data_IF_385159838397
#
_entry.id   IF_385159838397
#
_cell.length_a   1.000
_cell.length_b   1.000
_cell.length_c   1.000
_cell.angle_alpha   90.00
_cell.angle_beta   90.00
_cell.angle_gamma   90.00
#
_symmetry.space_group_name_H-M   'P 1'
#
loop_
_entity.id
_entity.type
_entity.pdbx_description
1 polymer ?
#
# COMPACT_ATOMS: atom_id res chain seq x y z
N UNK A 1 47.67 50.17 -30.01
CA UNK A 1 46.44 51.02 -30.65
C UNK A 1 45.39 49.84 -31.02
N UNK A 2 44.06 49.77 -29.88
CA UNK A 2 43.22 50.60 -30.80
C UNK A 2 42.50 49.24 -31.50
N UNK A 3 41.51 48.29 -31.06
CA UNK A 3 39.97 48.80 -30.52
C UNK A 3 39.30 47.69 -29.84
N UNK A 4 38.59 47.94 -28.59
CA UNK A 4 37.01 47.40 -28.41
C UNK A 4 36.39 46.45 -29.26
N UNK A 5 35.66 45.48 -28.61
CA UNK A 5 34.13 45.09 -28.31
C UNK A 5 34.27 43.83 -27.65
N UNK A 6 33.66 44.44 -26.27
CA UNK A 6 33.00 43.00 -25.33
C UNK A 6 31.07 42.46 -25.98
N UNK A 7 31.66 41.40 -26.48
CA UNK A 7 29.95 41.06 -26.22
C UNK A 7 30.05 40.16 -25.25
N UNK A 8 28.61 40.39 -24.44
CA UNK A 8 28.57 39.59 -23.05
C UNK A 8 27.54 38.66 -23.92
N UNK A 9 27.62 37.38 -23.84
CA UNK A 9 26.68 36.32 -23.91
C UNK A 9 26.05 35.88 -22.79
N UNK A 10 24.84 36.95 -22.67
CA UNK A 10 23.82 36.36 -21.52
C UNK A 10 23.10 35.33 -22.56
N UNK A 11 23.76 34.05 -21.75
CA UNK A 11 22.66 32.71 -22.18
C UNK A 11 21.30 32.34 -20.92
N UNK A 12 20.52 33.01 -21.92
CA UNK A 12 19.15 33.07 -21.03
C UNK A 12 19.09 31.80 -20.42
N UNK A 13 18.77 31.89 -18.95
CA UNK A 13 17.83 31.21 -18.32
C UNK A 13 17.17 30.89 -18.52
N UNK A 14 16.81 29.58 -19.55
CA UNK A 14 14.96 29.31 -19.36
C UNK A 14 14.70 28.93 -18.18
N UNK A 15 13.62 30.09 -17.68
CA UNK A 15 12.72 29.40 -16.53
C UNK A 15 12.22 28.81 -17.08
N UNK A 16 11.57 27.23 -16.92
CA UNK A 16 10.94 26.48 -16.65
C UNK A 16 9.75 27.24 -15.61
N UNK A 17 8.88 27.89 -16.58
CA UNK A 17 7.40 28.14 -15.85
C UNK A 17 6.70 26.84 -15.32
N UNK A 18 6.73 26.82 -14.12
CA UNK A 18 6.04 25.32 -13.51
C UNK A 18 4.61 25.23 -14.41
N UNK A 19 4.21 24.70 -15.16
CA UNK A 19 3.10 24.12 -15.62
C UNK A 19 2.22 23.94 -14.32
N UNK A 20 1.26 24.11 -13.72
CA UNK A 20 0.25 23.36 -13.14
C UNK A 20 0.02 22.11 -13.80
N UNK A 21 0.54 21.11 -12.95
CA UNK A 21 0.02 19.60 -13.67
C UNK A 21 -1.54 19.53 -13.26
N UNK A 22 -2.21 19.21 -14.21
CA UNK A 22 -3.73 19.35 -14.51
C UNK A 22 -3.96 17.60 -13.66
N UNK A 23 -4.79 17.66 -12.49
CA UNK A 23 -5.15 16.69 -12.64
C UNK A 23 -6.45 16.10 -13.49
N UNK A 24 -6.31 14.84 -13.63
CA UNK A 24 -7.21 14.63 -14.59
C UNK A 24 -8.49 13.55 -14.48
N UNK A 25 -9.70 14.12 -14.76
CA UNK A 25 -10.56 13.12 -14.29
C UNK A 25 -10.87 11.66 -15.26
N UNK A 26 -10.14 11.70 -16.33
CA UNK A 26 -9.99 11.02 -17.25
C UNK A 26 -9.05 9.16 -17.03
N UNK A 27 -9.18 8.08 -16.96
CA UNK A 27 -8.46 7.31 -16.60
C UNK A 27 -7.28 6.87 -17.02
N UNK A 28 -5.99 7.27 -16.00
CA UNK A 28 -4.52 7.55 -16.48
C UNK A 28 -3.36 6.49 -15.78
N UNK A 29 -2.56 6.06 -16.28
CA UNK A 29 -1.56 5.06 -15.62
C UNK A 29 -0.29 5.91 -15.76
N UNK A 30 -0.78 7.22 -15.51
CA UNK A 30 0.71 8.48 -14.66
C UNK A 30 0.25 8.91 -13.41
N UNK A 31 1.27 8.65 -12.72
CA UNK A 31 0.81 9.09 -11.54
C UNK A 31 0.97 10.44 -10.79
N UNK A 32 1.92 11.29 -11.20
CA UNK A 32 1.81 12.66 -11.78
C UNK A 32 0.07 13.14 -11.87
N UNK A 33 -0.54 12.76 -12.69
CA UNK A 33 -1.79 13.15 -13.06
C UNK A 33 -3.15 13.00 -12.28
N UNK A 34 -2.73 12.15 -11.12
CA UNK A 34 -3.57 11.77 -10.25
C UNK A 34 -4.03 12.97 -9.15
N UNK A 35 -5.00 12.64 -8.88
CA UNK A 35 -5.40 13.48 -7.53
C UNK A 35 -4.89 13.52 -6.22
N UNK A 36 -4.67 14.63 -5.66
CA UNK A 36 -4.10 14.27 -4.36
C UNK A 36 -5.57 14.54 -3.67
N UNK A 37 -5.48 14.09 -2.18
CA UNK A 37 -6.73 13.75 -1.61
C UNK A 37 -6.31 12.63 -0.50
N UNK A 38 -7.65 12.75 0.32
CA UNK A 38 -7.64 11.82 1.03
C UNK A 38 -9.03 10.59 0.51
N UNK A 39 -8.33 9.55 0.77
CA UNK A 39 -9.48 8.37 0.24
C UNK A 39 -9.39 7.32 1.28
N UNK A 40 -10.29 6.14 0.91
CA UNK A 40 -10.71 5.31 1.76
C UNK A 40 -10.65 3.91 0.89
N UNK A 41 -10.07 3.04 1.38
CA UNK A 41 -10.41 1.39 0.61
C UNK A 41 -11.72 1.04 0.31
N UNK A 42 -11.95 0.61 -0.61
CA UNK A 42 -13.35 0.22 -1.09
C UNK A 42 -13.18 -1.27 -0.83
N UNK A 43 -13.86 -1.94 0.58
CA UNK A 43 -13.76 -3.13 1.19
C UNK A 43 -14.41 -4.33 0.31
N UNK A 44 -15.08 -3.99 -1.14
CA UNK A 44 -15.17 -5.02 -1.46
C UNK A 44 -14.28 -5.52 -2.88
N UNK A 45 -12.88 -4.52 -2.84
CA UNK A 45 -12.34 -4.81 -3.92
C UNK A 45 -10.22 -4.40 -3.03
N UNK A 46 -10.67 -5.04 -1.85
CA UNK A 46 -8.92 -4.43 -1.06
C UNK A 46 -9.41 -6.05 -0.05
N UNK A 47 -8.09 -6.67 -0.78
CA UNK A 47 -7.76 -8.02 0.07
C UNK A 47 -6.18 -8.15 0.31
N UNK A 48 -5.65 -8.80 1.01
CA UNK A 48 -4.71 -9.49 1.48
C UNK A 48 -4.16 -11.32 1.07
N UNK A 49 -3.79 -11.65 -0.01
CA UNK A 49 -3.61 -13.22 0.02
C UNK A 49 -2.39 -13.35 0.81
N UNK A 50 -1.82 -14.22 1.80
CA UNK A 50 -0.84 -14.30 2.40
C UNK A 50 -0.34 -15.73 1.34
N UNK A 51 0.76 -16.26 1.59
CA UNK A 51 1.24 -17.76 1.31
C UNK A 51 2.55 -18.07 2.10
N UNK A 52 2.75 -19.25 2.24
CA UNK A 52 4.01 -19.78 2.95
C UNK A 52 4.33 -21.67 2.57
N UNK A 53 5.44 -21.55 3.05
CA UNK A 53 5.88 -22.73 2.49
C UNK A 53 5.74 -23.50 3.31
N UNK A 54 4.71 -24.89 3.01
CA UNK A 54 4.51 -26.18 3.19
C UNK A 54 5.37 -27.55 3.74
N UNK A 55 6.60 -27.40 4.00
CA UNK A 55 7.38 -28.49 4.29
C UNK A 55 7.90 -28.89 2.97
N UNK A 56 8.58 -27.78 2.42
CA UNK A 56 9.17 -27.83 0.97
C UNK A 56 7.92 -28.33 -0.03
N UNK A 57 6.85 -29.12 0.07
CA UNK A 57 5.91 -29.61 -0.70
C UNK A 57 5.64 -29.06 -1.55
N UNK A 58 4.88 -27.76 -1.06
CA UNK A 58 3.78 -26.61 -1.63
C UNK A 58 3.90 -25.64 -1.26
N UNK A 59 3.87 -24.35 -1.85
CA UNK A 59 3.54 -23.31 -1.23
C UNK A 59 1.78 -22.85 -0.88
N UNK A 60 1.55 -23.10 0.28
CA UNK A 60 0.58 -22.97 0.71
C UNK A 60 -0.21 -21.39 1.35
N UNK A 61 -1.94 -21.06 0.68
CA UNK A 61 -2.33 -20.12 0.43
C UNK A 61 -3.55 -19.96 1.44
N UNK A 62 -3.79 -18.30 1.55
CA UNK A 62 -5.06 -17.96 2.20
C UNK A 62 -5.00 -16.27 2.23
N UNK A 63 -6.52 -15.86 3.01
CA UNK A 63 -6.51 -14.68 2.96
C UNK A 63 -7.01 -13.86 4.04
N UNK A 64 -6.71 -12.66 4.11
CA UNK A 64 -7.52 -11.65 5.02
C UNK A 64 -8.38 -11.09 4.06
N UNK A 65 -10.20 -10.75 4.26
CA UNK A 65 -11.02 -10.10 3.70
C UNK A 65 -11.45 -9.13 4.07
N UNK A 66 -11.41 -8.88 5.45
CA UNK A 66 -11.70 -7.64 6.35
C UNK A 66 -10.50 -6.73 6.27
N UNK A 67 -10.50 -5.40 5.47
CA UNK A 67 -9.01 -4.92 5.41
C UNK A 67 -9.97 -3.88 5.13
N UNK A 68 -9.54 -2.67 5.70
CA UNK A 68 -9.88 -1.66 5.54
C UNK A 68 -8.60 -0.62 6.19
N UNK A 69 -8.72 0.90 4.80
CA UNK A 69 -7.15 1.30 4.83
C UNK A 69 -7.87 2.92 4.17
N UNK A 70 -6.57 3.97 4.82
CA UNK A 70 -7.13 5.24 4.51
C UNK A 70 -5.32 6.07 4.04
N UNK A 71 -5.92 6.33 2.89
CA UNK A 71 -4.26 7.00 2.40
C UNK A 71 -4.79 8.45 2.08
N UNK A 72 -4.11 9.47 2.74
CA UNK A 72 -3.87 10.82 2.24
C UNK A 72 -3.07 11.25 1.36
N UNK A 73 -2.87 11.31 -0.30
CA UNK A 73 -2.04 11.21 -0.90
C UNK A 73 -1.98 12.31 -1.27
N UNK A 74 -0.41 13.12 -1.25
CA UNK A 74 -0.14 14.14 -1.69
C UNK A 74 0.87 13.83 -3.38
N UNK A 75 0.10 13.86 -4.35
CA UNK A 75 0.93 13.29 -5.67
C UNK A 75 1.92 14.08 -5.78
N UNK A 76 1.77 15.41 -5.55
CA UNK A 76 3.48 16.29 -5.38
C UNK A 76 4.81 16.30 -4.37
N UNK A 77 4.12 15.65 -3.42
CA UNK A 77 5.09 14.87 -2.28
C UNK A 77 4.75 14.27 -2.01
N UNK A 78 4.80 12.58 -2.26
CA UNK A 78 4.45 11.59 -2.09
C UNK A 78 5.00 11.21 -0.38
N UNK A 79 6.48 11.99 -0.29
CA UNK A 79 7.01 11.96 1.13
C UNK A 79 6.32 12.25 2.20
N UNK A 80 5.05 13.02 2.10
CA UNK A 80 3.87 13.65 2.96
C UNK A 80 2.58 12.98 2.96
N UNK A 81 2.28 12.30 2.27
CA UNK A 81 1.09 10.93 2.11
C UNK A 81 1.33 10.20 3.33
N UNK A 82 0.53 10.05 3.68
CA UNK A 82 -0.11 8.95 5.03
C UNK A 82 -0.68 7.94 4.55
N UNK A 83 -0.54 6.50 4.77
CA UNK A 83 -1.59 5.23 4.66
C UNK A 83 -1.21 4.50 6.13
N UNK A 84 -3.07 4.47 7.10
CA UNK A 84 -3.07 3.10 7.22
C UNK A 84 -4.33 2.55 7.36
N UNK A 85 -3.62 0.82 7.58
CA UNK A 85 -4.69 0.13 7.35
C UNK A 85 -4.94 -0.52 8.77
N UNK A 86 -6.36 -1.42 9.11
CA UNK A 86 -6.84 -2.31 9.92
C UNK A 86 -6.90 -3.26 9.28
N UNK A 87 -6.97 -4.62 9.71
CA UNK A 87 -6.83 -6.10 9.43
C UNK A 87 -7.77 -6.54 10.33
N UNK A 88 -9.11 -7.08 10.10
CA UNK A 88 -9.25 -8.45 11.03
C UNK A 88 -8.75 -8.90 10.92
N UNK A 89 -8.16 -10.06 12.21
CA UNK A 89 -7.17 -11.06 11.73
C UNK A 89 -8.44 -12.09 12.05
N UNK A 90 -9.91 -12.08 12.89
CA UNK A 90 -10.86 -13.21 12.58
C UNK A 90 -11.12 -13.38 10.94
N UNK A 91 -11.09 -12.73 9.95
CA UNK A 91 -11.12 -12.71 8.62
C UNK A 91 -10.49 -13.52 7.86
N UNK A 92 -9.61 -14.40 8.52
CA UNK A 92 -8.51 -15.23 8.00
C UNK A 92 -9.47 -16.54 7.31
N UNK A 93 -9.08 -16.91 6.03
CA UNK A 93 -9.70 -18.21 5.38
C UNK A 93 -8.80 -18.84 4.47
N UNK A 94 -8.83 -20.01 4.61
CA UNK A 94 -8.13 -20.98 3.35
C UNK A 94 -8.93 -21.63 2.45
N UNK A 95 -10.17 -21.47 2.54
CA UNK A 95 -11.50 -22.74 2.35
C UNK A 95 -11.24 -23.67 3.61
N UNK A 96 -10.74 -23.65 4.33
CA UNK A 96 -10.67 -24.93 5.58
C UNK A 96 -11.02 -24.23 6.55
N UNK A 97 -12.21 -24.79 7.13
CA UNK A 97 -12.53 -24.34 8.50
C UNK A 97 -12.04 -25.03 9.54
N UNK A 98 -11.20 -25.96 9.65
CA UNK A 98 -10.74 -26.62 10.46
C UNK A 98 -9.10 -25.59 10.83
N UNK A 99 -8.69 -25.99 9.59
CA UNK A 99 -7.38 -24.74 9.70
C UNK A 99 -7.71 -23.21 10.03
N UNK A 100 -8.75 -22.56 9.18
CA UNK A 100 -9.14 -21.36 10.28
C UNK A 100 -9.08 -21.15 11.29
N UNK A 101 -10.01 -22.13 11.89
CA UNK A 101 -10.41 -22.23 13.31
C UNK A 101 -8.63 -22.33 13.88
N UNK A 102 -7.77 -23.03 13.48
CA UNK A 102 -6.50 -23.29 14.34
C UNK A 102 -5.72 -22.31 13.79
N UNK A 103 -5.77 -21.21 13.11
CA UNK A 103 -4.66 -20.13 12.36
C UNK A 103 -5.35 -18.77 13.90
N UNK A 104 -6.87 -19.18 14.24
CA UNK A 104 -7.53 -17.90 15.14
C UNK A 104 -6.85 -18.51 16.58
N UNK A 105 -6.02 -19.19 16.67
CA UNK A 105 -6.12 -19.95 18.08
C UNK A 105 -4.85 -18.97 18.48
N UNK A 106 -4.43 -19.20 19.56
CA UNK A 106 -2.90 -18.82 20.42
C UNK A 106 -1.52 -19.37 19.66
N UNK A 107 -1.50 -20.37 19.26
CA UNK A 107 -0.43 -21.00 18.16
C UNK A 107 -0.06 -20.20 17.19
N UNK A 108 -1.13 -19.44 16.90
CA UNK A 108 -1.13 -18.02 15.32
C UNK A 108 -1.18 -16.99 15.84
N UNK A 109 -2.54 -16.32 15.40
CA UNK A 109 -2.85 -14.98 15.09
C UNK A 109 -3.83 -14.93 16.69
N UNK A 110 -3.97 -15.56 17.55
CA UNK A 110 -4.29 -15.33 18.58
C UNK A 110 -5.56 -14.21 18.70
N UNK A 111 -6.76 -14.56 18.10
CA UNK A 111 -7.78 -12.92 17.90
C UNK A 111 -8.59 -13.00 18.81
N UNK A 112 -8.51 -13.77 19.60
CA UNK A 112 -8.76 -13.84 20.77
C UNK A 112 -8.79 -12.40 21.43
N UNK A 113 -7.43 -12.51 21.72
CA UNK A 113 -6.74 -11.35 22.54
C UNK A 113 -6.31 -10.25 21.46
N UNK A 114 -6.13 -10.37 19.96
CA UNK A 114 -5.40 -9.32 19.36
C UNK A 114 -6.20 -9.43 18.20
N UNK A 115 -7.40 -8.71 18.45
CA UNK A 115 -8.44 -9.29 16.71
C UNK A 115 -8.39 -8.95 15.93
N UNK A 116 -7.23 -7.47 16.12
CA UNK A 116 -6.63 -6.44 14.75
C UNK A 116 -5.26 -6.42 14.48
N UNK A 117 -4.85 -6.51 13.71
CA UNK A 117 -3.42 -6.52 13.00
C UNK A 117 -3.63 -4.51 12.14
N UNK A 118 -2.86 -3.81 12.51
CA UNK A 118 -2.60 -2.32 12.42
C UNK A 118 -1.49 -2.60 11.52
N UNK A 119 -1.57 -1.41 10.42
CA UNK A 119 -0.03 -1.02 10.02
C UNK A 119 -0.03 0.68 9.72
N UNK A 120 0.78 1.35 9.83
CA UNK A 120 1.21 3.01 9.75
C UNK A 120 2.20 3.00 9.03
N UNK A 121 1.90 3.73 7.75
CA UNK A 121 3.43 4.08 7.14
C UNK A 121 3.94 5.20 7.86
N UNK A 122 5.32 4.73 7.68
CA UNK A 122 6.70 5.87 7.91
C UNK A 122 7.18 7.13 7.14
N UNK A 123 7.31 6.16 5.81
CA UNK A 123 7.73 6.88 4.68
C UNK A 123 7.12 5.99 3.06
N UNK A 124 7.04 6.77 2.71
CA UNK A 124 6.74 6.14 0.61
C UNK A 124 7.27 7.38 -0.04
N UNK A 125 8.35 6.58 -0.63
CA UNK A 125 9.49 6.94 -1.58
C UNK A 125 9.35 6.04 -3.01
N UNK A 126 9.21 6.89 -3.88
CA UNK A 126 9.30 6.18 -5.62
C UNK A 126 10.30 5.21 -5.56
N UNK A 127 10.14 4.37 -6.23
CA UNK A 127 11.13 3.57 -6.43
C UNK A 127 10.92 3.92 -8.04
N UNK A 128 10.56 3.65 -9.15
CA UNK A 128 10.51 3.83 -10.17
C UNK A 128 8.86 5.63 -10.57
N UNK A 129 8.92 5.22 -11.89
CA UNK A 129 7.46 6.16 -12.21
C UNK A 129 6.18 5.70 -11.63
N UNK A 130 5.78 4.40 -11.85
CA UNK A 130 4.83 3.37 -10.93
C UNK A 130 4.80 2.88 -10.18
N UNK A 131 5.91 2.45 -9.27
CA UNK A 131 6.37 1.77 -7.83
C UNK A 131 6.98 2.63 -6.91
N UNK A 132 6.40 2.11 -5.99
CA UNK A 132 7.09 2.82 -4.57
C UNK A 132 6.89 2.30 -3.36
N UNK A 133 8.24 2.12 -2.43
CA UNK A 133 8.38 1.78 -1.47
C UNK A 133 7.74 2.26 -0.31
N UNK A 134 6.86 1.46 0.53
CA UNK A 134 6.10 2.35 1.63
C UNK A 134 6.78 1.67 3.04
N UNK A 135 7.08 1.98 3.72
CA UNK A 135 8.11 1.36 4.57
C UNK A 135 6.91 2.13 6.23
N UNK A 136 6.50 1.09 6.88
CA UNK A 136 5.57 1.49 8.09
C UNK A 136 5.78 0.52 9.37
N UNK A 137 5.46 0.93 10.38
CA UNK A 137 5.05 -0.17 11.61
C UNK A 137 4.03 -0.94 11.14
N UNK A 138 3.98 -2.01 11.07
CA UNK A 138 3.22 -3.57 11.66
C UNK A 138 3.07 -3.74 12.74
N UNK A 139 1.95 -3.65 13.42
CA UNK A 139 1.61 -4.38 15.04
C UNK A 139 0.46 -6.20 14.74
N UNK A 140 1.09 -6.94 14.62
CA UNK A 140 0.51 -8.08 14.57
C UNK A 140 0.91 -8.75 15.82
N UNK A 141 -0.11 -9.63 16.44
CA UNK A 141 -0.09 -10.16 17.97
C UNK A 141 0.30 -9.64 18.74
N UNK A 142 0.42 -8.36 19.24
CA UNK A 142 0.42 -7.29 20.20
C UNK A 142 2.23 -7.08 19.89
N UNK A 143 3.09 -6.90 18.50
CA UNK A 143 4.05 -6.73 18.73
C UNK A 143 4.45 -5.90 17.42
N UNK A 144 4.99 -4.80 17.34
CA UNK A 144 5.04 -4.02 16.36
C UNK A 144 6.45 -3.99 15.68
N UNK A 145 6.65 -4.36 14.38
CA UNK A 145 7.79 -4.28 13.50
C UNK A 145 8.19 -3.90 12.41
N UNK A 146 9.27 -2.93 11.95
CA UNK A 146 9.25 -2.31 10.45
C UNK A 146 8.66 -3.36 9.31
N UNK A 147 7.95 -3.13 8.75
CA UNK A 147 7.92 -3.91 7.03
C UNK A 147 7.04 -2.65 6.13
N UNK A 148 8.11 -3.09 4.84
CA UNK A 148 8.21 -2.32 3.68
C UNK A 148 7.20 -3.06 2.76
N UNK A 149 6.34 -2.57 2.30
CA UNK A 149 5.29 -3.11 1.01
C UNK A 149 6.17 -1.84 -0.18
N UNK A 150 6.12 -2.98 -1.35
CA UNK A 150 6.61 -2.77 -2.42
C UNK A 150 5.22 -2.50 -3.19
N UNK A 151 4.61 -1.45 -3.64
CA UNK A 151 3.15 -1.20 -4.22
C UNK A 151 3.98 -0.78 -5.41
N UNK A 152 3.19 -1.04 -6.35
CA UNK A 152 2.96 -0.69 -8.18
C UNK A 152 0.99 0.13 -8.37
N UNK A 153 1.67 1.47 -8.68
CA UNK A 153 0.07 1.87 -9.34
C UNK A 153 0.06 1.58 -10.98
N UNK A 154 -1.46 1.08 -10.52
CA UNK A 154 -2.00 0.53 -11.82
C UNK A 154 -3.25 1.34 -12.47
N UNK A 155 -3.67 2.25 -12.56
CA UNK A 155 -4.98 3.19 -12.71
C UNK A 155 -5.54 3.91 -12.13
N UNK A 156 -5.59 5.18 -12.58
CA UNK A 156 -6.92 5.92 -11.25
C UNK A 156 -7.74 6.86 -12.82
N UNK A 157 -8.70 7.06 -11.74
CA UNK A 157 -9.70 8.56 -12.99
C UNK A 157 -10.88 7.90 -12.35
N UNK A 158 -12.05 8.26 -12.94
CA UNK A 158 -13.48 7.74 -12.47
C UNK A 158 -13.69 7.03 -12.91
N UNK A 159 -14.24 5.58 -12.17
CA UNK A 159 -14.33 4.72 -12.35
C UNK A 159 -15.53 4.68 -12.80
N UNK A 160 -16.07 3.70 -14.61
CA UNK A 160 -16.89 3.65 -15.03
C UNK A 160 -18.44 3.19 -14.43
N UNK A 161 -18.35 2.17 -13.24
CA UNK A 161 -19.19 1.42 -12.73
C UNK A 161 -20.18 2.51 -12.10
N UNK A 162 -18.99 3.07 -10.87
CA UNK A 162 -20.15 3.68 -9.55
C UNK A 162 -19.42 5.24 -9.38
N UNK A 163 -19.15 5.66 -10.52
CA UNK A 163 -18.89 7.25 -11.03
C UNK A 163 -17.75 8.25 -9.83
N UNK A 164 -17.25 7.37 -9.59
CA UNK A 164 -16.46 8.03 -7.90
C UNK A 164 -14.80 7.86 -8.54
N UNK A 165 -14.01 9.05 -8.04
CA UNK A 165 -12.34 8.57 -8.53
C UNK A 165 -12.04 7.94 -7.55
N UNK A 166 -11.19 6.89 -8.62
CA UNK A 166 -10.52 5.73 -7.80
C UNK A 166 -9.27 5.93 -8.01
N UNK A 167 -8.74 4.87 -6.97
CA UNK A 167 -6.94 4.80 -7.61
C UNK A 167 -6.99 2.95 -7.40
N UNK A 168 -6.17 2.39 -7.85
CA UNK A 168 -6.11 0.60 -7.95
C UNK A 168 -4.20 0.35 -7.86
N UNK A 169 -4.10 -0.09 -7.04
CA UNK A 169 -3.11 -0.84 -6.57
C UNK A 169 -2.96 -2.15 -6.23
N UNK A 170 -1.78 -2.60 -7.06
CA UNK A 170 -0.91 -4.10 -6.42
C UNK A 170 -0.03 -3.94 -5.14
N UNK A 171 0.61 -4.77 -4.32
CA UNK A 171 1.13 -4.60 -3.66
C UNK A 171 2.10 -5.72 -2.82
N UNK A 172 3.49 -6.03 -2.45
CA UNK A 172 3.73 -6.76 -1.86
C UNK A 172 4.61 -6.42 -0.58
N UNK A 173 4.53 -7.38 0.43
CA UNK A 173 5.34 -7.23 1.60
C UNK A 173 5.79 -8.73 1.75
N UNK A 174 6.80 -9.20 2.34
CA UNK A 174 7.61 -10.27 3.18
C UNK A 174 7.82 -9.87 4.43
N UNK A 175 7.52 -10.54 5.49
CA UNK A 175 7.35 -10.44 6.75
C UNK A 175 7.69 -11.98 7.58
N UNK A 176 8.29 -12.12 8.56
CA UNK A 176 8.62 -13.34 9.39
C UNK A 176 8.10 -13.83 10.28
N UNK A 177 6.60 -14.82 10.37
CA UNK A 177 6.22 -14.70 11.25
C UNK A 177 6.54 -14.88 12.65
N UNK A 178 8.06 -15.60 12.91
CA UNK A 178 8.30 -15.54 14.03
C UNK A 178 8.84 -14.32 14.81
N UNK A 179 8.97 -13.01 13.99
CA UNK A 179 8.89 -11.66 14.56
C UNK A 179 7.83 -11.03 15.41
N UNK A 180 6.72 -12.05 15.14
CA UNK A 180 5.42 -11.60 15.98
C UNK A 180 5.01 -12.82 16.83
N UNK A 181 6.10 -13.47 17.38
CA UNK A 181 5.79 -14.53 18.45
C UNK A 181 5.13 -15.84 17.40
N UNK A 182 4.62 -15.48 16.39
CA UNK A 182 4.17 -17.17 15.94
C UNK A 182 5.36 -18.06 15.22
N UNK A 183 5.70 -18.81 16.09
CA UNK A 183 6.34 -19.96 16.19
C UNK A 183 5.97 -21.33 15.76
N UNK A 184 4.53 -21.76 16.03
CA UNK A 184 4.17 -22.95 15.73
C UNK A 184 4.20 -23.50 14.13
N UNK A 185 4.73 -25.36 14.32
CA UNK A 185 5.18 -25.32 13.25
C UNK A 185 6.48 -25.11 12.65
N UNK A 186 7.22 -24.42 13.10
CA UNK A 186 8.87 -24.27 12.56
C UNK A 186 9.86 -25.04 13.23
N UNK A 187 10.64 -25.62 12.25
CA UNK A 187 10.93 -25.05 10.44
C UNK A 187 10.04 -25.76 9.62
N UNK A 188 9.22 -26.77 10.07
CA UNK A 188 8.31 -27.63 8.72
C UNK A 188 7.22 -26.68 8.32
N UNK A 189 7.12 -25.33 8.90
CA UNK A 189 6.50 -24.63 7.64
C UNK A 189 7.42 -23.23 7.79
N UNK A 190 7.43 -23.10 7.09
CA UNK A 190 8.23 -21.32 6.47
C UNK A 190 7.89 -20.66 7.42
N UNK A 191 9.17 -19.81 7.98
CA UNK A 191 8.90 -18.26 8.28
C UNK A 191 8.94 -17.22 7.77
N UNK A 192 9.14 -17.01 6.49
CA UNK A 192 8.90 -16.01 5.61
C UNK A 192 7.18 -16.50 4.90
N UNK A 193 6.51 -15.21 5.00
CA UNK A 193 5.41 -15.26 4.61
C UNK A 193 5.05 -14.02 4.04
N UNK A 194 4.95 -14.54 2.59
CA UNK A 194 4.51 -13.63 1.71
C UNK A 194 3.30 -12.68 1.52
N UNK A 195 3.11 -11.75 1.54
CA UNK A 195 1.62 -10.70 1.73
C UNK A 195 1.40 -9.93 0.44
N UNK A 196 0.70 -10.33 -0.84
CA UNK A 196 -0.06 -9.73 -2.05
C UNK A 196 -1.34 -9.18 -1.51
N UNK A 197 -1.02 -7.56 -1.96
CA UNK A 197 -2.35 -6.84 -1.46
C UNK A 197 -2.64 -7.00 -2.97
N UNK A 198 -4.02 -6.44 -3.02
CA UNK A 198 -4.76 -5.44 -3.44
C UNK A 198 -5.61 -4.68 -3.13
N UNK A 199 -5.72 -3.78 -4.22
CA UNK A 199 -6.07 -2.43 -2.79
C UNK A 199 -6.77 -1.55 -4.23
N UNK A 200 -8.10 -1.16 -4.32
CA UNK A 200 -8.79 -0.07 -4.94
C UNK A 200 -8.94 1.02 -3.84
N UNK A 201 -8.54 2.06 -3.68
CA UNK A 201 -9.15 3.50 -3.19
C UNK A 201 -10.18 4.30 -3.91
N UNK A 202 -10.82 4.88 -3.07
CA UNK A 202 -11.86 5.45 -3.68
C UNK A 202 -11.78 7.26 -2.93
N UNK A 203 -11.80 8.31 -3.60
CA UNK A 203 -11.55 9.63 -3.35
C UNK A 203 -12.60 9.95 -2.06
N UNK A 204 -12.88 9.63 -1.01
CA UNK A 204 -13.28 10.11 0.03
C UNK A 204 -13.66 11.96 -0.50
N UNK A 205 -14.46 12.38 -0.92
CA UNK A 205 -15.45 13.26 -1.06
C UNK A 205 -16.04 14.16 -0.13
N UNK A 206 -15.15 14.50 1.04
CA UNK A 206 -15.74 15.41 2.42
C UNK A 206 -16.32 16.54 1.16
N UNK A 207 -17.44 16.43 1.48
CA UNK A 207 -18.30 17.78 0.32
C UNK A 207 -17.78 19.07 0.69
N UNK A 208 -16.54 19.42 0.06
CA UNK A 208 -16.65 21.13 -0.39
C UNK A 208 -17.49 21.76 0.46
N UNK A 209 -17.53 21.94 1.49
CA UNK A 209 -18.42 23.04 2.22
C UNK A 209 -18.58 24.09 0.59
N UNK A 210 -19.63 24.55 0.05
CA UNK A 210 -20.20 25.25 -0.35
C UNK A 210 -20.93 26.74 0.73
#
# INVERSE_FOLDING_TARGET
MNHKYAIIAALGVAVLSGGAIAQSDALTQNPVEVRSGSYVLDPAHGKITWSVDHMGFSTYVGQFTDVAATLDLDVRNPSASTLSATIDTDSVGTLNDQLDSHLRTADFLDTANFPQAQFAATSMRLIDRDSAAITGNLTLRGVTRPVTIEADFNQAGINPVDQKYTLGFDGEATIKRSDFGIIYGLPMLGDEVTLTLEAEFKLNETANGN
#
